data_IF_305726466826
#
_entry.id   IF_305726466826
#
_cell.length_a   1.000
_cell.length_b   1.000
_cell.length_c   1.000
_cell.angle_alpha   90.00
_cell.angle_beta   90.00
_cell.angle_gamma   90.00
#
_symmetry.space_group_name_H-M   'P 1'
#
loop_
_entity.id
_entity.type
_entity.pdbx_description
1 polymer ?
#
# COMPACT_ATOMS: atom_id res chain seq x y z
N UNK A 1 17.00 -3.45 18.34
CA UNK A 1 16.40 -3.38 17.11
C UNK A 1 16.93 -4.37 16.21
N UNK A 2 16.21 -5.46 16.02
CA UNK A 2 16.69 -6.87 15.80
C UNK A 2 17.15 -6.76 14.18
N UNK A 3 18.24 -7.10 13.54
CA UNK A 3 19.04 -7.03 12.15
C UNK A 3 17.97 -8.57 11.28
N UNK A 4 16.68 -8.42 11.62
CA UNK A 4 15.73 -9.32 11.14
C UNK A 4 15.44 -9.36 9.88
N UNK A 5 15.02 -7.93 9.59
CA UNK A 5 14.37 -7.87 8.41
C UNK A 5 15.31 -7.07 7.18
N UNK A 6 16.84 -7.02 7.46
CA UNK A 6 17.43 -6.06 7.11
C UNK A 6 17.45 -6.06 4.70
N UNK A 7 17.08 -5.63 4.39
CA UNK A 7 17.10 -5.94 3.16
C UNK A 7 18.61 -6.18 2.51
N UNK A 8 18.92 -7.19 1.86
CA UNK A 8 19.88 -7.14 1.19
C UNK A 8 20.30 -7.12 -0.16
N UNK A 9 20.78 -5.28 -0.24
CA UNK A 9 21.43 -5.18 -1.74
C UNK A 9 21.59 -5.63 -3.09
N UNK A 10 22.08 -7.00 -2.54
CA UNK A 10 23.09 -7.63 -3.43
C UNK A 10 22.46 -8.89 -4.13
N UNK A 11 20.85 -8.61 -3.45
CA UNK A 11 19.98 -10.16 -3.95
C UNK A 11 19.70 -9.61 -5.45
N UNK A 12 19.41 -7.94 -6.02
CA UNK A 12 19.15 -7.91 -7.73
C UNK A 12 20.34 -9.08 -8.54
N UNK A 13 19.90 -10.37 -8.53
CA UNK A 13 20.67 -10.80 -9.47
C UNK A 13 19.85 -11.24 -10.60
N UNK A 14 20.46 -11.39 -12.37
CA UNK A 14 19.72 -12.00 -13.34
C UNK A 14 19.22 -13.42 -12.91
N UNK A 15 18.19 -13.17 -12.60
CA UNK A 15 17.39 -14.39 -11.93
C UNK A 15 16.75 -15.34 -13.48
N UNK A 16 17.05 -17.20 -13.58
CA UNK A 16 15.86 -17.88 -14.63
C UNK A 16 14.93 -17.67 -14.03
N UNK A 17 13.82 -17.97 -14.69
CA UNK A 17 12.35 -17.77 -14.95
C UNK A 17 11.83 -18.80 -14.07
N UNK A 18 12.73 -20.18 -13.62
CA UNK A 18 12.63 -20.92 -12.35
C UNK A 18 12.80 -20.34 -10.89
N UNK A 19 13.69 -19.84 -10.85
CA UNK A 19 13.99 -19.06 -10.03
C UNK A 19 13.42 -18.21 -9.25
N UNK A 20 12.77 -16.91 -10.36
CA UNK A 20 11.38 -16.17 -9.93
C UNK A 20 10.31 -17.17 -9.60
N UNK A 21 9.86 -17.88 -10.11
CA UNK A 21 8.54 -18.87 -9.73
C UNK A 21 8.95 -19.45 -8.49
N UNK A 22 9.78 -19.73 -7.84
CA UNK A 22 10.56 -20.18 -6.80
C UNK A 22 10.37 -19.47 -5.60
N UNK A 23 10.73 -17.93 -5.64
CA UNK A 23 10.78 -17.19 -4.72
C UNK A 23 9.37 -16.02 -4.86
N UNK A 24 8.65 -16.32 -5.55
CA UNK A 24 6.86 -16.27 -5.72
C UNK A 24 6.34 -17.09 -4.80
N UNK A 25 6.56 -18.41 -5.24
CA UNK A 25 6.16 -19.62 -4.01
C UNK A 25 6.32 -19.25 -2.74
N UNK A 26 7.71 -18.58 -2.52
CA UNK A 26 8.19 -17.93 -1.21
C UNK A 26 7.23 -17.16 -0.09
N UNK A 27 7.40 -16.01 -0.99
CA UNK A 27 6.15 -15.30 -0.80
C UNK A 27 4.80 -15.34 -0.70
N UNK A 28 4.47 -16.01 -1.65
CA UNK A 28 3.03 -17.24 -1.05
C UNK A 28 3.02 -17.85 -0.01
N UNK A 29 4.16 -17.94 0.76
CA UNK A 29 3.60 -18.97 2.17
C UNK A 29 3.31 -17.77 2.79
N UNK A 30 4.11 -16.65 2.74
CA UNK A 30 3.72 -15.76 4.12
C UNK A 30 2.42 -15.07 4.46
N UNK A 31 2.14 -14.67 5.91
CA UNK A 31 1.11 -14.36 6.21
C UNK A 31 0.83 -12.94 5.65
N UNK A 32 -0.06 -12.36 5.57
CA UNK A 32 -0.67 -11.02 5.11
C UNK A 32 -0.08 -10.17 5.76
N UNK A 33 0.41 -10.01 7.28
CA UNK A 33 1.16 -9.31 8.15
C UNK A 33 2.25 -9.27 7.70
N UNK A 34 3.12 -10.31 7.60
CA UNK A 34 4.16 -10.46 7.12
C UNK A 34 4.59 -9.97 5.84
N UNK A 35 3.57 -9.73 4.83
CA UNK A 35 3.37 -9.55 3.60
C UNK A 35 3.94 -7.78 3.87
N UNK A 36 2.98 -6.99 4.76
CA UNK A 36 2.73 -6.11 4.60
C UNK A 36 4.03 -5.17 5.18
N UNK A 37 4.52 -5.67 6.29
CA UNK A 37 5.88 -5.23 6.82
C UNK A 37 7.02 -5.28 5.86
N UNK A 38 7.02 -6.41 4.91
CA UNK A 38 8.24 -6.57 3.74
C UNK A 38 7.61 -5.09 2.94
N UNK A 39 6.68 -5.22 2.46
CA UNK A 39 6.38 -4.20 1.58
C UNK A 39 6.63 -3.43 1.90
N UNK A 40 5.98 -2.55 3.47
CA UNK A 40 6.35 -1.29 4.00
C UNK A 40 7.78 -1.07 4.29
N UNK A 41 8.72 -1.97 4.55
CA UNK A 41 10.02 -2.05 4.94
C UNK A 41 11.01 -1.63 3.11
N UNK A 42 10.37 -2.84 2.12
CA UNK A 42 10.97 -1.94 0.82
C UNK A 42 10.55 -0.52 0.44
N UNK A 43 9.44 0.24 0.98
CA UNK A 43 8.72 1.34 0.59
C UNK A 43 9.70 2.28 1.18
N UNK A 44 10.51 2.18 2.46
CA UNK A 44 10.78 2.94 3.60
C UNK A 44 12.48 3.47 2.71
N UNK A 45 12.85 2.04 2.36
CA UNK A 45 14.15 1.95 1.28
C UNK A 45 14.17 3.24 0.03
N UNK A 46 12.86 2.57 -0.62
CA UNK A 46 12.89 2.93 -1.52
C UNK A 46 12.80 5.05 -1.89
N UNK A 47 12.17 5.42 -1.12
CA UNK A 47 11.85 6.36 -0.97
C UNK A 47 12.48 7.59 0.29
N UNK A 48 13.48 6.32 0.91
CA UNK A 48 14.41 6.84 2.24
C UNK A 48 13.75 7.39 3.37
N UNK A 49 12.96 7.05 3.91
CA UNK A 49 11.98 7.69 5.22
C UNK A 49 12.08 6.50 6.12
N UNK A 50 12.28 7.17 7.14
CA UNK A 50 12.22 6.42 8.76
C UNK A 50 11.22 5.77 8.44
N UNK A 51 11.27 4.34 9.60
CA UNK A 51 10.23 3.34 9.24
C UNK A 51 9.26 3.79 11.15
N UNK A 52 9.95 4.15 11.52
CA UNK A 52 9.61 4.35 12.79
C UNK A 52 8.67 6.15 12.82
N UNK A 53 8.81 6.66 11.92
CA UNK A 53 8.34 8.23 11.76
C UNK A 53 8.34 7.94 10.05
N UNK A 54 6.94 7.50 9.94
CA UNK A 54 6.41 7.48 8.44
C UNK A 54 6.13 8.91 7.76
N UNK A 55 6.24 9.59 6.48
CA UNK A 55 5.60 10.83 5.90
C UNK A 55 4.29 11.37 6.10
N UNK A 56 3.63 11.79 7.13
CA UNK A 56 2.34 11.87 7.06
C UNK A 56 1.59 12.29 6.18
N UNK A 57 0.48 11.24 5.55
CA UNK A 57 -0.03 11.69 4.61
C UNK A 57 -1.21 12.87 4.67
N UNK A 58 -0.58 13.94 3.65
CA UNK A 58 -1.84 15.17 3.47
C UNK A 58 -3.24 14.98 3.16
N UNK A 59 -3.89 15.03 3.98
CA UNK A 59 -5.50 14.14 3.42
C UNK A 59 -6.43 15.80 2.78
N UNK A 60 -5.45 16.87 2.86
CA UNK A 60 -6.42 18.29 2.36
C UNK A 60 -6.74 18.30 0.98
N UNK A 61 -5.30 17.66 0.03
CA UNK A 61 -5.90 17.32 -1.21
C UNK A 61 -6.92 16.26 -1.76
N UNK A 62 -7.04 15.35 -0.91
CA UNK A 62 -8.50 14.32 -1.24
C UNK A 62 -9.54 14.38 -0.39
N UNK A 63 -9.34 16.16 0.18
CA UNK A 63 -10.91 16.59 0.73
C UNK A 63 -12.16 16.37 -0.24
N UNK A 64 -12.87 15.18 -0.07
CA UNK A 64 -13.63 14.81 -0.85
C UNK A 64 -14.44 16.69 -0.30
N UNK A 65 -15.13 17.44 -1.66
CA UNK A 65 -15.79 18.32 -1.46
C UNK A 65 -17.16 18.01 -0.74
N UNK A 66 -17.78 18.06 -0.23
CA UNK A 66 -18.96 17.39 0.82
C UNK A 66 -20.12 17.70 -0.48
N UNK A 67 -20.09 16.67 -1.34
CA UNK A 67 -21.24 16.96 -2.12
C UNK A 67 -22.95 16.70 -1.28
N UNK A 68 -23.18 17.84 -0.59
CA UNK A 68 -24.62 17.75 -0.08
C UNK A 68 -25.64 17.63 -0.97
N UNK A 69 -25.92 16.36 -1.65
CA UNK A 69 -27.23 16.36 -2.46
C UNK A 69 -28.14 16.83 -1.42
N UNK A 70 -28.70 18.25 -0.85
CA UNK A 70 -29.91 18.30 -0.45
C UNK A 70 -30.79 17.50 -1.62
N UNK A 71 -31.14 16.65 -0.55
CA UNK A 71 -32.44 16.28 -1.42
C UNK A 71 -33.99 17.34 -0.95
N UNK A 72 -33.45 18.29 -1.98
CA UNK A 72 -35.11 19.33 -2.13
C UNK A 72 -35.97 18.35 -2.68
N UNK A 73 -36.55 17.35 -1.57
CA UNK A 73 -38.38 17.22 -1.48
C UNK A 73 -38.94 18.44 -2.32
N UNK A 74 -38.91 18.63 -3.27
CA UNK A 74 -40.08 19.19 -4.37
C UNK A 74 -40.39 17.95 -5.07
N UNK A 75 -41.84 17.78 -4.70
CA UNK A 75 -42.34 16.94 -5.07
C UNK A 75 -42.93 17.39 -6.32
N UNK A 76 -42.65 16.33 -7.47
CA UNK A 76 -42.78 16.58 -8.46
C UNK A 76 -43.86 14.96 -8.63
N UNK A 77 -45.17 15.73 -8.35
CA UNK A 77 -46.82 15.10 -8.54
C UNK A 77 -46.63 15.08 -10.51
N UNK A 78 -46.04 14.00 -10.93
CA UNK A 78 -46.69 13.51 -11.65
C UNK A 78 -47.76 12.91 -11.92
N UNK A 79 -48.52 13.30 -12.45
CA UNK A 79 -49.96 12.97 -13.41
C UNK A 79 -49.53 12.66 -14.81
N UNK A 80 -49.61 11.49 -14.87
CA UNK A 80 -50.24 11.47 -16.43
C UNK A 80 -49.79 9.49 -15.65
#
# INVERSE_FOLDING_TARGET
>A
MNNKFKLDRLVFKAMTAKEADDQQRDYSKKTIEERLEIAYYLTSIAYNFDINNPPRMDKTIFRLRNYRRSYNNKLIKWNC
#
